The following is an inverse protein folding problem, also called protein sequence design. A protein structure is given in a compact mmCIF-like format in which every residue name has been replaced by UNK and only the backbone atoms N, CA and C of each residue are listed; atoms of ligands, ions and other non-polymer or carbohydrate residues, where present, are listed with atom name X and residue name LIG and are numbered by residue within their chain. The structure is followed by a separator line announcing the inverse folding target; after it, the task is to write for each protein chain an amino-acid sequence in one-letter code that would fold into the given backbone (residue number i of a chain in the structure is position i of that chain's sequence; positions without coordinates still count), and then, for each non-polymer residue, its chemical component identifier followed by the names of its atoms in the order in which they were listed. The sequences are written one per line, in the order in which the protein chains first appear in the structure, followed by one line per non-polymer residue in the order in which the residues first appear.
data_IF_008925925798
#
_entry.id   IF_008925925798
#
_cell.length_a   1.000
_cell.length_b   1.000
_cell.length_c   1.000
_cell.angle_alpha   90.00
_cell.angle_beta   90.00
_cell.angle_gamma   90.00
#
_symmetry.space_group_name_H-M   'P 1'
#
loop_
_entity.id
_entity.type
_entity.pdbx_description
1 polymer ?
#
# COMPACT_ATOMS: atom_id res chain seq x y z
N UNK A 1 18.35 9.89 12.72
CA UNK A 1 17.81 8.60 11.63
C UNK A 1 17.25 7.57 12.68
N UNK A 2 16.20 6.60 12.01
CA UNK A 2 15.74 5.54 12.60
C UNK A 2 14.70 5.21 14.28
N UNK A 3 13.88 5.54 13.52
CA UNK A 3 12.75 5.50 14.61
C UNK A 3 11.61 4.56 13.75
N UNK A 4 12.32 4.77 12.76
CA UNK A 4 11.03 3.69 11.65
C UNK A 4 11.41 2.10 11.73
N UNK A 5 13.09 1.57 12.31
CA UNK A 5 13.64 0.94 12.23
C UNK A 5 12.75 0.16 13.42
N UNK A 6 12.71 0.42 14.85
CA UNK A 6 12.27 -0.07 15.57
C UNK A 6 10.84 -1.42 16.12
N UNK A 7 10.14 -0.96 14.71
CA UNK A 7 8.60 -1.83 14.76
C UNK A 7 8.37 -2.48 14.00
N UNK A 8 9.67 -2.92 13.11
CA UNK A 8 9.72 -4.51 12.89
C UNK A 8 9.89 -6.09 13.53
N UNK A 9 10.27 -5.07 14.72
CA UNK A 9 10.34 -6.67 16.03
C UNK A 9 9.17 -7.17 16.66
N UNK A 10 8.45 -6.84 16.22
CA UNK A 10 6.99 -7.81 16.96
C UNK A 10 6.26 -8.64 16.45
N UNK A 11 6.91 -9.14 15.02
CA UNK A 11 5.81 -9.87 14.39
C UNK A 11 6.92 -11.04 13.25
N UNK A 12 6.49 -12.29 13.54
CA UNK A 12 7.03 -12.78 13.01
C UNK A 12 7.23 -12.45 10.84
N UNK A 13 8.58 -12.49 10.70
CA UNK A 13 9.03 -12.82 9.66
C UNK A 13 8.38 -13.74 8.29
N UNK A 14 7.53 -13.14 7.56
CA UNK A 14 6.91 -13.99 6.55
C UNK A 14 7.19 -13.65 4.98
N UNK A 15 7.34 -15.02 4.19
CA UNK A 15 6.84 -14.22 2.85
C UNK A 15 5.80 -12.89 2.33
N UNK A 16 6.43 -12.51 1.93
CA UNK A 16 5.45 -11.26 1.24
C UNK A 16 4.37 -12.00 0.70
N UNK A 17 4.83 -12.84 -0.35
CA UNK A 17 3.98 -13.67 -1.69
C UNK A 17 2.95 -14.41 -0.94
N UNK A 18 3.42 -14.90 0.40
CA UNK A 18 2.04 -15.54 1.32
C UNK A 18 1.09 -14.45 2.20
N UNK A 19 1.74 -13.72 2.79
CA UNK A 19 1.31 -12.47 3.20
C UNK A 19 -0.08 -12.25 2.46
N UNK A 20 0.49 -11.55 1.44
CA UNK A 20 -0.38 -11.46 0.31
C UNK A 20 -1.52 -11.89 -0.15
N UNK A 21 -1.26 -12.99 -0.72
CA UNK A 21 -2.43 -14.29 -1.38
C UNK A 21 -3.12 -14.61 -0.15
N UNK A 22 -2.83 -14.54 1.10
CA UNK A 22 -3.91 -14.48 2.62
C UNK A 22 -4.71 -13.42 2.67
N UNK A 23 -3.89 -12.11 2.62
CA UNK A 23 -4.68 -11.35 2.23
C UNK A 23 -5.54 -10.49 1.25
N UNK A 24 -5.43 -10.91 0.15
CA UNK A 24 -5.95 -10.60 -0.92
C UNK A 24 -6.51 -11.76 -2.07
N UNK A 25 -6.42 -12.88 -1.74
CA UNK A 25 -6.86 -14.26 -2.30
C UNK A 25 -5.70 -14.46 -3.31
N UNK A 26 -5.21 -13.47 -3.60
CA UNK A 26 -3.99 -13.58 -5.18
C UNK A 26 -2.60 -13.98 -4.73
N UNK A 27 -1.97 -14.65 -5.39
CA UNK A 27 -0.18 -14.78 -5.06
C UNK A 27 -0.04 -13.67 -6.26
N UNK A 28 0.48 -12.31 -5.68
CA UNK A 28 1.08 -11.69 -6.71
C UNK A 28 2.34 -11.62 -7.08
N UNK A 29 2.44 -10.90 -8.62
CA UNK A 29 4.08 -11.45 -9.24
C UNK A 29 4.86 -10.77 -8.53
N UNK A 30 6.33 -11.55 -8.61
CA UNK A 30 7.82 -11.12 -7.98
C UNK A 30 7.92 -9.53 -8.48
N UNK A 31 7.54 -9.18 -9.70
CA UNK A 31 7.93 -8.10 -9.60
C UNK A 31 6.87 -7.20 -9.60
N UNK A 32 5.76 -7.48 -8.81
CA UNK A 32 4.48 -6.52 -8.23
C UNK A 32 5.18 -6.30 -6.99
N UNK A 33 5.52 -7.43 -5.92
CA UNK A 33 6.74 -7.46 -4.89
C UNK A 33 7.69 -6.61 -4.61
N UNK A 34 8.68 -6.87 -5.62
CA UNK A 34 9.80 -5.78 -5.65
C UNK A 34 9.59 -4.36 -6.35
N UNK A 35 8.37 -3.75 -7.00
CA UNK A 35 7.93 -2.69 -6.84
C UNK A 35 7.35 -2.11 -5.43
N UNK A 36 6.95 -2.66 -5.02
CA UNK A 36 6.07 -2.44 -3.66
C UNK A 36 7.33 -1.99 -2.47
N UNK A 37 8.08 -2.84 -2.69
CA UNK A 37 9.33 -2.38 -1.64
C UNK A 37 10.02 -1.46 -2.42
N UNK A 38 10.44 -1.19 -2.88
CA UNK A 38 11.32 -0.54 -3.99
C UNK A 38 11.23 0.52 -4.53
N UNK A 39 10.14 0.59 -5.10
CA UNK A 39 9.42 2.03 -6.38
C UNK A 39 8.81 2.28 -4.82
N UNK A 40 7.44 1.23 -4.44
CA UNK A 40 6.78 1.83 -4.53
C UNK A 40 5.48 1.86 -4.81
N UNK A 41 4.28 2.30 -4.47
CA UNK A 41 3.04 3.12 -5.30
C UNK A 41 2.73 4.43 -5.27
N UNK A 42 1.98 5.00 -6.19
CA UNK A 42 1.34 6.07 -6.17
C UNK A 42 2.57 7.03 -5.96
N UNK A 43 3.29 7.09 -7.16
CA UNK A 43 4.72 8.02 -7.42
C UNK A 43 5.86 7.74 -6.07
N UNK A 44 5.85 6.25 -5.38
CA UNK A 44 6.17 6.20 -5.09
C UNK A 44 6.52 6.25 -3.36
N UNK A 45 5.07 7.09 -3.28
CA UNK A 45 5.47 7.35 -1.39
C UNK A 45 4.08 6.28 -0.38
N UNK A 46 3.87 5.46 -0.94
CA UNK A 46 3.25 4.42 -0.34
C UNK A 46 4.35 3.41 -0.70
N UNK A 47 5.12 2.91 0.52
CA UNK A 47 6.11 1.61 0.37
C UNK A 47 6.10 0.48 1.33
N UNK A 48 6.04 -0.96 1.13
CA UNK A 48 6.02 -1.90 1.77
C UNK A 48 6.91 -2.28 2.77
N UNK A 49 6.93 -2.18 3.94
CA UNK A 49 8.66 -2.45 4.56
C UNK A 49 8.91 -4.06 5.23
N UNK A 50 9.64 -3.99 4.31
CA UNK A 50 9.89 -5.50 3.94
C UNK A 50 11.73 -5.62 3.88
N UNK A 51 12.18 -6.78 4.56
CA UNK A 51 13.67 -7.13 4.57
C UNK A 51 13.90 -7.93 3.35
N UNK A 52 15.16 -8.39 2.17
CA UNK A 52 15.51 -9.03 1.88
C UNK A 52 16.50 -10.16 2.55
N UNK A 53 15.80 -11.47 2.21
CA UNK A 53 16.56 -12.47 3.18
C UNK A 53 16.58 -13.39 2.66
N UNK A 54 17.31 -14.69 2.27
CA UNK A 54 17.00 -16.06 1.48
C UNK A 54 16.74 -15.97 0.41
N UNK A 55 16.94 -15.11 -0.52
CA UNK A 55 16.26 -15.03 -1.95
C UNK A 55 15.33 -14.51 -2.27
N UNK A 56 14.27 -14.24 -0.97
CA UNK A 56 13.07 -13.30 -0.69
C UNK A 56 13.00 -12.71 -0.02
N UNK A 57 11.45 -11.90 -0.40
CA UNK A 57 11.57 -10.33 0.33
C UNK A 57 10.42 -10.99 1.64
N UNK A 58 10.55 -10.66 2.84
CA UNK A 58 10.01 -10.67 3.71
C UNK A 58 8.98 -10.21 4.84
N UNK A 59 8.37 -9.65 5.08
CA UNK A 59 7.48 -8.75 5.82
C UNK A 59 6.83 -9.26 7.19
N UNK A 60 6.06 -8.41 7.80
CA UNK A 60 5.20 -8.90 9.26
C UNK A 60 3.51 -8.36 8.47
N UNK A 61 2.86 -9.33 9.40
CA UNK A 61 1.41 -8.54 8.63
C UNK A 61 1.33 -7.44 9.29
N UNK A 62 1.85 -6.83 10.37
CA UNK A 62 1.36 -5.42 10.78
C UNK A 62 2.16 -4.68 9.71
N UNK A 63 2.74 -5.04 8.83
CA UNK A 63 3.61 -3.93 7.65
C UNK A 63 2.89 -4.10 6.53
N UNK A 64 2.63 -5.11 6.28
CA UNK A 64 1.50 -5.41 5.10
C UNK A 64 0.43 -5.14 5.58
N UNK A 65 -0.85 -4.86 6.85
CA UNK A 65 -1.82 -4.30 6.80
C UNK A 65 -1.20 -2.89 6.71
N UNK A 66 -0.76 -2.05 7.31
CA UNK A 66 -0.05 -0.46 7.15
C UNK A 66 -0.30 -0.58 5.74
N UNK A 67 0.26 -1.15 4.89
CA UNK A 67 0.49 -0.19 3.44
C UNK A 67 -0.76 -0.82 2.98
N UNK A 68 -1.59 -1.96 2.98
CA UNK A 68 -2.82 -1.85 2.47
C UNK A 68 -3.63 -0.41 2.73
N UNK A 69 -3.72 0.02 4.61
CA UNK A 69 -4.26 0.92 4.79
C UNK A 69 -4.59 2.23 4.01
N UNK A 70 -2.77 2.50 3.93
CA UNK A 70 -2.35 3.56 2.99
C UNK A 70 -2.78 3.82 1.80
N UNK A 71 -2.69 2.31 1.19
CA UNK A 71 -3.25 2.43 -0.07
C UNK A 71 -4.53 2.88 -0.33
N UNK A 72 -5.12 2.10 0.68
CA UNK A 72 -6.54 2.65 0.59
C UNK A 72 -7.40 4.07 0.91
N UNK A 73 -6.72 4.46 1.69
CA UNK A 73 -7.06 6.17 2.64
C UNK A 73 -6.13 7.12 1.36
N UNK A 74 -5.27 6.95 0.86
CA UNK A 74 -5.30 7.83 -0.92
C UNK A 74 -6.07 7.64 -1.93
N UNK A 75 -5.91 6.08 -1.61
CA UNK A 75 -7.43 5.69 -3.04
C UNK A 75 -8.39 6.96 -2.43
N UNK A 76 -9.21 6.89 -1.71
CA UNK A 76 -10.63 7.67 -1.25
C UNK A 76 -10.37 8.54 -0.93
N UNK A 77 -8.91 9.78 -0.96
CA UNK A 77 -8.39 10.69 -0.62
C UNK A 77 -8.66 11.33 -2.05
N UNK A 78 -8.60 10.30 -3.10
CA UNK A 78 -8.46 11.06 -4.53
C UNK A 78 -10.11 11.27 -5.64
N UNK A 79 -10.91 10.32 -4.63
CA UNK A 79 -12.08 10.12 -5.19
C UNK A 79 -12.85 11.69 -4.95
N UNK A 80 -12.65 11.76 -3.29
CA UNK A 80 -13.37 13.16 -2.97
C UNK A 80 -12.74 14.46 -3.68
N UNK A 81 -11.44 14.54 -3.99
CA UNK A 81 -10.96 15.10 -4.87
C UNK A 81 -12.04 15.98 -6.04
N UNK A 82 -12.61 14.91 -6.56
CA UNK A 82 -13.20 14.61 -7.84
C UNK A 82 -15.17 14.85 -8.47
N UNK A 83 -15.59 15.06 -6.95
CA UNK A 83 -16.91 15.53 -6.68
C UNK A 83 -16.78 17.04 -7.33
N UNK A 84 -17.56 17.46 -8.73
CA UNK A 84 -18.11 18.46 -8.96
C UNK A 84 -19.24 18.54 -7.97
N UNK A 85 -19.61 18.88 -7.01
CA UNK A 85 -21.07 19.08 -6.60
C UNK A 85 -22.63 19.79 -7.63
N UNK A 86 -23.53 19.04 -7.52
CA UNK A 86 -24.71 19.27 -7.97
C UNK A 86 -24.62 20.59 -7.68
N UNK A 87 -24.39 21.71 -7.60
CA UNK A 87 -24.43 23.00 -6.77
C UNK A 87 -23.32 23.87 -7.92
N UNK A 88 -22.36 23.08 -8.05
CA UNK A 88 -21.41 23.53 -9.14
C UNK A 88 -21.87 23.83 -10.71
N UNK A 89 -22.50 22.22 -11.00
CA UNK A 89 -22.94 22.08 -12.32
C UNK A 89 -24.42 22.47 -12.42
N UNK A 90 -24.81 23.11 -11.67
CA UNK A 90 -26.23 24.20 -11.81
C UNK A 90 -25.63 25.55 -11.99
N UNK A 91 -24.59 26.18 -11.00
CA UNK A 91 -23.77 27.77 -11.36
C UNK A 91 -23.25 27.26 -12.75
N UNK A 92 -22.72 26.26 -13.47
CA UNK A 92 -22.28 26.36 -14.92
C UNK A 92 -23.08 25.86 -15.78
N UNK A 93 -24.67 26.09 -15.36
CA UNK A 93 -25.50 25.98 -16.69
C UNK A 93 -25.63 24.74 -16.92
N UNK A 94 -25.18 23.44 -16.61
CA UNK A 94 -24.83 22.51 -17.13
C UNK A 94 -26.12 21.78 -16.80
N UNK A 95 -27.24 22.01 -15.30
CA UNK A 95 -28.16 21.09 -15.19
C UNK A 95 -29.60 22.29 -15.23
#
# INVERSE_FOLDING_TARGET
MSSCEAKLLEGTLEHVASVAKRRTGKRPHPSSIWRWVKKGMRGGTIKLSAIYHSGTWQTTDAAFDAFLQAQTQAAMAQQDDGSVTDEELKAAGLL
#
